data_IF_457025163303
#
_entry.id   IF_457025163303
#
_cell.length_a   1.000
_cell.length_b   1.000
_cell.length_c   1.000
_cell.angle_alpha   90.00
_cell.angle_beta   90.00
_cell.angle_gamma   90.00
#
_symmetry.space_group_name_H-M   'P 1'
#
loop_
_entity.id
_entity.type
_entity.pdbx_description
1 polymer ?
#
# COMPACT_ATOMS: atom_id res chain seq x y z
N UNK A 1 13.80 -17.12 -3.27
CA UNK A 1 12.66 -17.20 -4.45
C UNK A 1 12.94 -15.94 -5.06
N UNK A 2 12.90 -15.95 -6.70
CA UNK A 2 13.26 -14.99 -7.41
C UNK A 2 12.24 -14.33 -7.67
N UNK A 3 11.07 -14.29 -7.95
CA UNK A 3 9.98 -13.83 -7.67
C UNK A 3 8.90 -14.17 -7.48
N UNK A 4 8.31 -13.64 -6.72
CA UNK A 4 6.87 -13.92 -5.91
C UNK A 4 5.35 -13.66 -6.52
N UNK A 5 4.89 -14.98 -6.88
CA UNK A 5 3.18 -14.58 -7.07
C UNK A 5 2.24 -15.23 -6.53
N UNK A 6 1.52 -14.56 -5.70
CA UNK A 6 0.30 -15.50 -4.55
C UNK A 6 -0.56 -16.15 -5.96
N UNK A 7 -1.30 -16.98 -5.18
CA UNK A 7 -2.72 -17.60 -5.70
C UNK A 7 -3.55 -16.75 -5.81
N UNK A 8 -5.13 -17.23 -6.87
CA UNK A 8 -6.26 -16.59 -7.00
C UNK A 8 -7.19 -17.16 -5.66
N UNK A 9 -7.17 -16.06 -4.57
CA UNK A 9 -8.50 -15.67 -3.39
C UNK A 9 -9.52 -16.29 -3.92
N UNK A 10 -9.73 -17.17 -3.16
CA UNK A 10 -11.14 -18.05 -3.30
C UNK A 10 -12.48 -16.93 -2.76
N UNK A 11 -12.54 -15.91 -1.92
CA UNK A 11 -13.16 -15.07 -1.44
C UNK A 11 -13.18 -13.25 -1.97
N UNK A 12 -12.55 -13.69 -3.28
CA UNK A 12 -11.81 -12.30 -4.39
C UNK A 12 -13.13 -12.15 -4.95
N UNK A 13 -13.98 -12.59 -5.24
CA UNK A 13 -15.54 -12.50 -6.11
C UNK A 13 -16.45 -11.90 -5.41
N UNK A 14 -16.28 -12.67 -4.03
CA UNK A 14 -17.49 -12.40 -2.59
C UNK A 14 -16.76 -10.81 -2.37
N UNK A 15 -15.72 -10.83 -2.07
CA UNK A 15 -15.46 -9.64 -2.05
C UNK A 15 -15.55 -8.46 -2.78
N UNK A 16 -15.64 -8.10 -4.15
CA UNK A 16 -16.07 -7.06 -5.07
C UNK A 16 -17.13 -7.26 -5.35
N UNK A 17 -17.80 -7.97 -4.93
CA UNK A 17 -19.41 -7.99 -4.96
C UNK A 17 -19.54 -7.09 -3.51
N UNK A 18 -19.13 -7.67 -2.83
CA UNK A 18 -19.50 -6.35 -1.17
C UNK A 18 -19.02 -5.04 -1.32
N UNK A 19 -17.81 -4.83 -2.21
CA UNK A 19 -17.54 -3.72 -2.14
C UNK A 19 -18.38 -2.94 -3.24
N UNK A 20 -18.48 -3.15 -3.91
CA UNK A 20 -19.85 -2.55 -5.38
C UNK A 20 -20.79 -1.91 -4.42
N UNK A 21 -20.99 -2.86 -3.38
CA UNK A 21 -22.47 -2.97 -2.74
C UNK A 21 -22.90 -1.96 -1.84
N UNK A 22 -21.67 -0.91 -1.46
CA UNK A 22 -21.34 0.04 -0.55
C UNK A 22 -22.50 1.07 -0.82
N UNK A 23 -23.56 1.28 0.06
CA UNK A 23 -24.04 2.67 0.54
C UNK A 23 -23.95 3.43 1.92
N UNK A 24 -23.68 4.74 2.28
CA UNK A 24 -23.93 5.52 3.37
C UNK A 24 -24.99 4.56 4.58
N UNK A 25 -25.85 3.93 3.84
CA UNK A 25 -26.84 3.19 5.23
C UNK A 25 -26.19 1.99 5.37
N UNK A 26 -25.51 0.92 4.75
CA UNK A 26 -25.58 -0.19 5.02
C UNK A 26 -23.53 -0.41 5.62
N UNK A 27 -23.06 0.65 5.45
CA UNK A 27 -21.56 0.38 5.91
C UNK A 27 -21.14 -0.63 7.77
N UNK A 28 -22.19 0.01 8.82
CA UNK A 28 -21.81 -1.25 9.86
C UNK A 28 -22.64 -2.69 9.14
N UNK A 29 -23.29 -3.34 8.17
CA UNK A 29 -23.46 -4.61 7.82
C UNK A 29 -22.14 -4.83 7.23
N UNK A 30 -21.68 -3.53 6.02
CA UNK A 30 -20.51 -4.02 5.65
C UNK A 30 -19.32 -4.60 6.39
N UNK A 31 -19.03 -3.34 7.29
CA UNK A 31 -18.10 -3.70 8.02
C UNK A 31 -18.13 -5.41 8.61
N UNK A 32 -19.35 -5.62 9.09
CA UNK A 32 -19.40 -6.96 9.68
C UNK A 32 -19.40 -8.54 8.80
N UNK A 33 -19.56 -8.09 7.40
CA UNK A 33 -19.46 -8.82 5.99
C UNK A 33 -17.84 -8.96 6.15
N UNK A 34 -17.03 -8.14 5.96
CA UNK A 34 -15.70 -7.86 6.19
C UNK A 34 -15.10 -8.52 6.60
N UNK A 35 -15.46 -8.42 7.87
CA UNK A 35 -14.84 -9.29 9.18
C UNK A 35 -15.06 -11.05 9.20
N UNK A 36 -16.08 -11.35 8.54
CA UNK A 36 -16.60 -12.26 7.78
C UNK A 36 -15.63 -12.71 6.80
N UNK A 37 -15.53 -12.02 5.87
CA UNK A 37 -14.42 -12.57 4.43
C UNK A 37 -13.63 -12.29 4.94
N UNK A 38 -12.50 -11.88 6.11
CA UNK A 38 -11.23 -12.33 6.67
C UNK A 38 -11.23 -13.43 7.63
N UNK A 39 -12.37 -13.79 8.39
CA UNK A 39 -11.76 -14.96 8.85
C UNK A 39 -12.09 -16.34 8.32
N UNK A 40 -12.90 -15.97 6.74
CA UNK A 40 -12.74 -17.37 6.15
C UNK A 40 -11.43 -17.68 5.05
N UNK A 41 -11.04 -16.08 4.79
CA UNK A 41 -9.43 -16.11 4.21
C UNK A 41 -8.44 -14.88 4.57
N UNK A 42 -7.96 -15.44 5.66
CA UNK A 42 -6.61 -14.12 6.17
C UNK A 42 -5.68 -14.05 5.27
N UNK A 43 -5.54 -14.53 4.13
CA UNK A 43 -4.50 -14.10 3.45
C UNK A 43 -4.90 -13.72 2.28
N UNK A 44 -6.33 -13.36 2.11
CA UNK A 44 -6.88 -12.11 1.05
C UNK A 44 -6.93 -10.82 1.65
N UNK A 45 -6.16 -9.87 1.59
CA UNK A 45 -5.65 -8.72 2.16
C UNK A 45 -6.56 -7.42 2.15
N UNK A 46 -7.35 -7.57 0.68
CA UNK A 46 -8.21 -6.27 0.37
C UNK A 46 -9.31 -6.31 1.36
N UNK A 47 -9.85 -7.23 1.81
CA UNK A 47 -10.84 -7.26 3.10
C UNK A 47 -9.76 -6.36 4.34
N UNK A 48 -9.03 -6.72 4.62
CA UNK A 48 -8.46 -5.75 5.57
C UNK A 48 -8.47 -4.17 5.05
N UNK A 49 -8.14 -3.95 4.16
CA UNK A 49 -7.88 -2.25 3.46
C UNK A 49 -9.41 -1.72 3.71
N UNK A 50 -10.11 -2.51 3.16
CA UNK A 50 -11.39 -1.47 2.98
C UNK A 50 -12.16 -1.35 4.44
N UNK A 51 -11.55 -2.68 5.26
CA UNK A 51 -11.78 -2.47 6.60
C UNK A 51 -11.74 -1.20 7.55
N UNK A 52 -10.55 -1.18 7.09
CA UNK A 52 -9.38 -0.27 7.64
C UNK A 52 -9.77 1.15 7.45
N UNK A 53 -10.70 1.73 6.07
CA UNK A 53 -10.72 2.80 5.18
C UNK A 53 -12.33 3.09 5.92
N UNK A 54 -13.13 1.90 6.29
CA UNK A 54 -14.26 2.01 6.92
C UNK A 54 -14.37 2.56 7.93
N UNK A 55 -13.59 2.11 9.21
CA UNK A 55 -13.09 2.29 10.15
C UNK A 55 -12.23 3.68 10.99
N UNK A 56 -11.48 4.73 9.65
CA UNK A 56 -10.94 5.28 9.99
C UNK A 56 -12.24 6.56 9.49
N UNK A 57 -12.88 6.43 8.58
CA UNK A 57 -14.42 7.01 8.10
C UNK A 57 -15.24 7.36 8.91
N UNK A 58 -15.43 6.15 10.00
CA UNK A 58 -16.64 6.09 11.24
C UNK A 58 -15.51 6.49 12.79
N UNK A 59 -14.48 6.97 12.41
CA UNK A 59 -14.04 7.68 13.33
C UNK A 59 -13.11 6.31 14.36
N UNK A 60 -13.22 5.00 14.52
CA UNK A 60 -12.39 4.04 14.87
C UNK A 60 -10.67 4.02 14.24
N UNK A 61 -10.44 4.96 14.40
CA UNK A 61 -8.54 4.78 14.20
C UNK A 61 -8.16 3.82 14.50
N UNK A 62 -8.44 3.82 15.77
CA UNK A 62 -7.37 2.63 16.77
C UNK A 62 -7.70 1.51 16.06
N UNK A 63 -8.93 0.98 15.73
CA UNK A 63 -9.23 0.02 15.17
C UNK A 63 -8.30 -0.30 13.57
N UNK A 64 -8.74 0.75 13.20
CA UNK A 64 -7.98 0.88 11.61
C UNK A 64 -6.66 0.65 11.89
N UNK A 65 -5.60 1.19 12.25
CA UNK A 65 -4.17 1.18 12.30
C UNK A 65 -4.43 -0.34 12.93
N UNK A 66 -4.88 -1.21 13.71
CA UNK A 66 -4.52 -2.78 14.05
C UNK A 66 -4.61 -3.45 12.84
N UNK A 67 -5.80 -2.90 11.67
CA UNK A 67 -6.39 -3.78 10.44
C UNK A 67 -5.00 -3.46 10.12
N UNK A 68 -4.43 -2.66 9.87
CA UNK A 68 -3.54 -2.37 8.53
C UNK A 68 -2.41 -3.51 8.86
N UNK A 69 -2.00 -3.00 10.19
CA UNK A 69 -0.74 -3.88 11.38
C UNK A 69 -1.24 -5.56 10.88
N UNK A 70 -2.13 -6.08 11.27
CA UNK A 70 -2.68 -7.42 10.66
C UNK A 70 -2.48 -7.89 9.36
N UNK A 71 -3.12 -6.75 8.11
CA UNK A 71 -2.61 -7.19 7.17
C UNK A 71 -1.14 -7.10 6.60
N UNK A 72 -0.42 -5.95 7.39
CA UNK A 72 1.45 -6.02 7.10
C UNK A 72 1.73 -7.53 7.51
N UNK A 73 1.30 -8.32 8.59
CA UNK A 73 1.86 -9.45 9.28
C UNK A 73 1.68 -10.51 7.96
N UNK A 74 0.21 -10.24 7.76
CA UNK A 74 0.18 -11.43 7.06
C UNK A 74 0.71 -11.26 5.36
N UNK A 75 1.03 -10.00 4.98
CA UNK A 75 1.60 -10.11 3.79
C UNK A 75 2.94 -10.25 4.07
N UNK A 76 3.83 -10.05 5.23
CA UNK A 76 5.09 -10.74 5.03
C UNK A 76 5.18 -12.23 5.67
N UNK A 77 4.06 -12.94 6.31
CA UNK A 77 4.16 -14.15 6.51
C UNK A 77 4.42 -14.75 4.70
N UNK A 78 2.95 -14.19 4.06
CA UNK A 78 3.18 -14.76 2.66
C UNK A 78 4.24 -14.79 1.79
N UNK A 79 4.64 -13.43 1.61
CA UNK A 79 6.03 -13.05 0.75
C UNK A 79 7.22 -14.10 1.47
N UNK A 80 7.36 -14.57 2.60
CA UNK A 80 8.61 -14.76 3.46
C UNK A 80 8.36 -16.43 3.87
N UNK A 81 6.96 -16.97 3.62
CA UNK A 81 6.92 -18.00 4.28
C UNK A 81 8.02 -19.27 3.55
N UNK A 82 8.29 -19.27 2.54
CA UNK A 82 8.86 -20.64 1.81
C UNK A 82 10.77 -19.90 2.05
N UNK A 83 10.91 -18.97 2.70
CA UNK A 83 12.31 -18.92 2.38
C UNK A 83 12.69 -17.41 3.69
N UNK A 84 12.02 -17.69 4.41
CA UNK A 84 12.52 -16.43 5.47
C UNK A 84 12.90 -14.96 5.01
N UNK A 85 12.70 -14.94 3.91
CA UNK A 85 13.27 -13.56 3.20
C UNK A 85 12.34 -12.40 1.75
N UNK A 86 12.38 -11.38 1.84
CA UNK A 86 11.48 -10.73 0.95
C UNK A 86 11.91 -11.32 0.06
N UNK A 87 11.17 -11.29 -1.59
CA UNK A 87 11.61 -11.78 -2.52
C UNK A 87 12.53 -10.95 -3.30
N UNK A 88 12.92 -11.40 -4.30
CA UNK A 88 13.92 -10.28 -5.53
C UNK A 88 13.08 -9.55 -6.14
N UNK A 89 11.72 -10.27 -6.50
CA UNK A 89 10.32 -9.44 -7.39
C UNK A 89 9.42 -9.65 -6.62
N UNK A 90 8.41 -8.80 -6.72
CA UNK A 90 7.42 -8.75 -5.94
C UNK A 90 6.17 -7.89 -6.88
N UNK A 91 5.90 -7.94 -8.19
CA UNK A 91 5.70 -7.03 -9.58
C UNK A 91 3.97 -7.17 -9.14
N UNK A 92 3.72 -5.67 -10.09
CA UNK A 92 2.22 -5.50 -9.52
C UNK A 92 1.51 -5.95 -10.64
N UNK A 93 2.35 -6.46 -12.01
CA UNK A 93 1.66 -6.75 -13.04
C UNK A 93 0.61 -7.62 -12.66
N UNK A 94 1.28 -8.94 -11.36
CA UNK A 94 0.20 -10.21 -11.14
C UNK A 94 -1.07 -9.55 -10.14
N UNK A 95 -2.01 -9.95 -10.86
CA UNK A 95 -2.92 -10.02 -9.98
C UNK A 95 -3.50 -9.82 -9.01
N UNK A 96 -2.61 -11.47 -8.32
CA UNK A 96 -2.54 -11.59 -6.94
C UNK A 96 -1.78 -11.21 -6.08
N UNK A 97 -0.51 -10.51 -6.68
CA UNK A 97 0.47 -9.80 -5.76
C UNK A 97 -0.40 -8.80 -5.27
N UNK A 98 -1.49 -8.13 -6.01
CA UNK A 98 -2.38 -6.53 -5.79
C UNK A 98 -2.06 -6.52 -4.50
N UNK A 99 -2.91 -7.16 -3.48
CA UNK A 99 -3.31 -7.01 -1.99
C UNK A 99 -2.19 -6.89 -1.75
N UNK A 100 -1.31 -7.42 -1.39
CA UNK A 100 -0.23 -7.99 -1.09
C UNK A 100 0.77 -6.35 -0.98
N UNK A 101 0.68 -5.90 -2.09
CA UNK A 101 1.54 -4.41 -2.75
C UNK A 101 0.78 -3.69 -1.71
N UNK A 102 -0.24 -3.52 -1.96
CA UNK A 102 -1.04 -2.50 -1.34
C UNK A 102 -1.41 -2.72 -0.03
N UNK A 103 -1.27 -3.76 1.14
CA UNK A 103 -1.03 -4.15 2.24
C UNK A 103 0.83 -3.33 2.64
N UNK A 104 1.24 -3.51 2.29
CA UNK A 104 2.75 -2.83 2.28
C UNK A 104 2.87 -1.52 2.37
N UNK A 105 2.03 -1.05 0.80
CA UNK A 105 1.81 -0.01 0.79
C UNK A 105 1.23 1.29 1.92
N UNK A 106 -0.26 0.62 2.33
CA UNK A 106 -0.61 1.36 3.64
C UNK A 106 -0.04 0.87 4.62
N UNK A 107 1.07 0.04 4.93
CA UNK A 107 1.56 0.23 6.73
C UNK A 107 2.48 1.38 6.47
N UNK A 108 3.46 1.12 4.94
CA UNK A 108 4.40 2.66 4.87
C UNK A 108 3.62 3.62 4.79
N UNK A 109 2.31 4.36 4.84
CA UNK A 109 1.77 5.44 5.08
C UNK A 109 1.30 5.70 6.92
N UNK A 110 1.21 4.20 7.29
CA UNK A 110 0.52 4.24 8.90
C UNK A 110 1.67 4.84 9.09
N UNK A 111 3.17 4.19 8.84
CA UNK A 111 4.43 5.01 9.67
C UNK A 111 4.73 6.06 9.65
N UNK A 112 4.16 6.41 8.29
CA UNK A 112 4.71 7.87 8.01
C UNK A 112 3.50 8.81 8.77
N UNK A 113 2.43 8.72 8.80
CA UNK A 113 1.50 9.11 9.48
C UNK A 113 1.92 9.30 11.17
N UNK A 114 2.71 7.93 11.49
CA UNK A 114 3.05 8.13 13.28
C UNK A 114 4.48 8.53 13.02
N UNK A 115 4.97 9.99 12.68
CA UNK A 115 6.39 10.14 12.63
C UNK A 115 7.49 8.95 12.24
N UNK A 116 7.08 7.91 12.27
CA UNK A 116 8.29 6.97 11.57
C UNK A 116 8.86 6.83 10.05
N UNK A 117 9.41 8.16 9.54
CA UNK A 117 9.84 8.19 8.55
C UNK A 117 10.91 6.93 7.99
N UNK A 118 11.82 6.55 9.13
CA UNK A 118 12.47 5.63 9.01
C UNK A 118 12.23 4.65 8.38
N UNK A 119 11.28 4.16 8.84
CA UNK A 119 10.10 2.40 8.57
C UNK A 119 9.84 2.89 7.23
N UNK A 120 8.60 4.05 7.71
CA UNK A 120 8.25 4.52 5.88
C UNK A 120 8.84 4.72 4.58
N UNK A 121 10.13 4.81 5.06
CA UNK A 121 10.83 5.13 3.74
C UNK A 121 11.35 3.15 3.27
N UNK A 122 12.13 2.63 4.38
CA UNK A 122 12.51 1.84 3.92
C UNK A 122 11.80 0.47 3.49
N UNK A 123 10.66 0.13 3.77
CA UNK A 123 9.26 -0.51 3.22
C UNK A 123 8.93 -0.01 1.82
N UNK A 124 9.21 1.18 1.94
CA UNK A 124 8.86 1.56 0.01
C UNK A 124 9.79 1.85 -0.49
N UNK A 125 11.06 1.86 -0.07
CA UNK A 125 12.61 1.34 -0.85
C UNK A 125 12.31 0.11 -1.37
N UNK A 126 11.74 -1.15 -0.49
CA UNK A 126 11.84 -2.23 -0.43
C UNK A 126 11.00 -2.83 -1.51
N UNK A 127 9.93 -2.04 -1.60
CA UNK A 127 8.51 -2.09 -2.85
C UNK A 127 8.90 -1.22 -4.18
N UNK A 128 10.07 -0.47 -3.92
CA UNK A 128 10.49 -0.25 -5.35
C UNK A 128 11.45 -0.77 -5.93
N UNK A 129 12.36 -1.30 -4.85
CA UNK A 129 13.66 -2.49 -5.60
C UNK A 129 12.70 -3.52 -5.92
N UNK A 130 11.88 -4.15 -5.53
CA UNK A 130 11.15 -5.27 -5.94
C UNK A 130 10.31 -5.16 -7.22
N UNK A 131 9.62 -3.94 -7.35
CA UNK A 131 8.28 -3.69 -7.82
C UNK A 131 9.06 -2.19 -9.40
N UNK A 132 9.92 -1.92 -9.84
CA UNK A 132 10.49 -1.26 -10.51
C UNK A 132 9.83 0.08 -11.51
N UNK A 133 8.81 -0.87 -11.64
CA UNK A 133 7.74 0.00 -12.40
C UNK A 133 6.46 1.15 -11.54
N UNK A 134 7.04 0.46 -10.21
CA UNK A 134 6.18 1.27 -9.15
C UNK A 134 4.57 2.25 -9.63
N UNK A 135 3.73 1.32 -10.11
CA UNK A 135 2.56 1.49 -10.70
C UNK A 135 1.82 1.62 -9.39
N UNK A 136 2.18 2.31 -8.12
CA UNK A 136 1.73 2.03 -6.70
C UNK A 136 1.92 3.44 -6.27
N UNK A 137 3.07 4.12 -6.97
CA UNK A 137 3.94 5.45 -6.81
C UNK A 137 4.13 5.71 -5.43
N UNK A 138 4.81 4.24 -4.68
CA UNK A 138 6.09 4.97 -3.57
C UNK A 138 6.77 5.63 -3.48
N UNK A 139 7.45 5.76 -4.82
CA UNK A 139 8.22 6.82 -5.88
C UNK A 139 7.82 7.91 -4.81
N UNK A 140 6.43 8.45 -4.99
CA UNK A 140 6.12 9.93 -4.65
C UNK A 140 6.27 10.08 -3.12
N UNK A 141 5.86 9.16 -2.51
CA UNK A 141 5.95 8.54 -0.83
C UNK A 141 7.20 8.65 -0.59
N UNK A 142 8.79 8.05 -0.92
CA UNK A 142 9.69 8.69 -0.83
C UNK A 142 10.59 10.05 -0.48
N UNK A 143 9.93 10.35 -1.88
CA UNK A 143 10.33 11.54 -1.84
C UNK A 143 9.83 12.65 -0.94
N UNK A 144 8.37 12.81 -0.43
CA UNK A 144 7.61 13.55 -0.08
C UNK A 144 8.49 13.32 1.77
N UNK A 145 8.78 12.02 2.15
CA UNK A 145 10.16 12.14 3.48
C UNK A 145 11.26 12.47 3.28
N UNK A 146 11.81 12.35 2.20
CA UNK A 146 13.22 13.04 1.72
C UNK A 146 12.94 14.51 1.66
N UNK A 147 11.74 14.83 1.27
CA UNK A 147 11.63 16.53 1.07
C UNK A 147 11.11 16.93 2.61
N UNK A 148 11.01 15.76 3.58
CA UNK A 148 10.32 16.49 5.10
C UNK A 148 8.74 16.81 5.75
N UNK A 149 8.25 16.54 4.00
CA UNK A 149 6.71 16.25 4.26
C UNK A 149 6.63 15.49 5.01
N UNK A 150 5.28 15.95 5.94
CA UNK A 150 4.39 15.02 6.35
C UNK A 150 3.21 14.62 5.57
N UNK A 151 3.20 13.01 6.13
CA UNK A 151 2.03 12.42 5.14
C UNK A 151 1.13 13.41 5.27
N UNK A 152 0.35 14.42 6.04
CA UNK A 152 -1.05 16.00 5.54
C UNK A 152 -0.87 16.36 4.80
N UNK A 153 0.74 16.70 5.16
CA UNK A 153 0.95 17.48 3.73
C UNK A 153 0.87 17.66 2.66
N UNK A 154 1.83 16.04 2.25
CA UNK A 154 1.69 15.37 1.24
C UNK A 154 0.32 15.09 0.59
N UNK A 155 -0.16 14.66 1.27
CA UNK A 155 -1.91 14.80 0.79
C UNK A 155 -2.53 15.45 0.57
N UNK A 156 -2.49 16.57 1.31
CA UNK A 156 -3.18 17.63 1.49
C UNK A 156 -2.84 18.39 -0.02
N UNK A 157 -1.71 18.33 -0.74
CA UNK A 157 -0.91 18.78 -1.43
C UNK A 157 -1.45 18.03 -2.89
N UNK A 158 -1.18 17.06 -3.04
CA UNK A 158 -1.08 16.10 -4.29
C UNK A 158 -3.26 15.14 -4.80
N UNK A 159 -3.55 15.33 -3.31
CA UNK A 159 -4.67 14.23 -3.24
C UNK A 159 -6.03 15.18 -3.60
N UNK A 160 -6.14 15.02 -4.95
CA UNK A 160 -7.72 15.77 -5.65
C UNK A 160 -8.82 14.64 -5.51
N UNK A 161 -9.27 14.46 -4.38
CA UNK A 161 -10.62 13.67 -3.76
C UNK A 161 -9.86 11.96 -4.31
N UNK A 162 -9.05 11.63 -4.16
CA UNK A 162 -8.71 10.32 -4.60
C UNK A 162 -8.26 10.08 -6.03
N UNK A 163 -7.14 11.16 -6.85
CA UNK A 163 -6.74 10.92 -7.65
C UNK A 163 -5.62 11.97 -7.45
N UNK A 164 -4.15 11.83 -8.15
CA UNK A 164 -3.15 12.59 -7.99
C UNK A 164 -3.26 13.00 -9.87
N UNK A 165 -3.02 14.39 -10.16
CA UNK A 165 -2.71 14.92 -11.67
C UNK A 165 -1.42 15.07 -12.05
N UNK A 166 -1.26 15.69 -13.06
CA UNK A 166 0.39 16.22 -13.32
C UNK A 166 1.28 16.75 -12.14
N UNK A 167 0.47 17.85 -11.07
CA UNK A 167 1.17 18.17 -10.28
C UNK A 167 2.63 17.34 -9.66
N UNK A 168 2.07 16.24 -9.49
CA UNK A 168 2.91 15.18 -8.53
C UNK A 168 4.17 14.92 -9.42
N UNK A 169 3.67 14.36 -10.85
CA UNK A 169 4.65 13.95 -11.75
C UNK A 169 5.96 15.21 -11.83
N UNK A 170 5.91 16.44 -12.17
CA UNK A 170 6.24 17.13 -12.02
C UNK A 170 7.25 17.80 -11.09
N UNK A 171 6.58 17.49 -9.58
CA UNK A 171 6.84 17.69 -8.64
C UNK A 171 8.24 17.02 -8.47
N UNK A 172 7.33 15.42 -8.45
CA UNK A 172 8.73 15.08 -8.89
C UNK A 172 10.20 15.21 -9.92
N UNK A 173 9.71 15.00 -10.93
CA UNK A 173 11.10 15.18 -11.87
C UNK A 173 11.72 16.36 -11.52
N UNK A 174 11.34 17.55 -10.87
CA UNK A 174 12.26 18.45 -10.49
C UNK A 174 13.01 18.12 -9.36
N UNK A 175 12.67 17.57 -8.62
CA UNK A 175 12.84 17.34 -6.81
C UNK A 175 14.07 15.77 -7.14
N UNK A 176 13.61 15.16 -7.85
CA UNK A 176 14.37 13.59 -8.15
C UNK A 176 16.39 14.12 -7.98
N UNK A 177 16.52 15.17 -8.85
CA UNK A 177 17.58 15.99 -9.10
C UNK A 177 18.64 15.87 -8.27
N UNK A 178 17.99 16.39 -7.06
CA UNK A 178 18.64 16.53 -5.66
C UNK A 178 18.34 15.42 -4.87
N UNK A 179 17.87 14.04 -5.51
CA UNK A 179 17.58 12.84 -4.40
C UNK A 179 18.53 11.38 -5.28
N UNK A 180 19.43 12.02 -6.42
CA UNK A 180 20.09 10.86 -7.20
C UNK A 180 20.72 9.51 -6.20
N UNK A 181 21.25 9.82 -5.39
CA UNK A 181 21.57 8.52 -4.72
C UNK A 181 20.55 7.62 -4.50
N UNK A 182 19.38 8.04 -3.65
CA UNK A 182 18.75 7.55 -2.95
C UNK A 182 17.42 7.00 -4.66
N UNK A 183 17.67 7.69 -5.27
CA UNK A 183 17.07 6.80 -6.65
C UNK A 183 17.61 6.17 -7.39
N UNK A 184 19.26 6.26 -7.25
CA UNK A 184 19.98 5.64 -8.28
C UNK A 184 19.78 4.77 -9.10
N UNK A 185 19.20 3.31 -8.64
CA UNK A 185 18.48 2.40 -9.04
C UNK A 185 17.28 2.65 -10.34
N UNK A 186 16.44 3.50 -9.85
CA UNK A 186 15.67 3.51 -10.64
C UNK A 186 15.72 4.40 -11.95
N UNK A 187 16.93 5.44 -11.40
CA UNK A 187 17.05 6.31 -11.97
C UNK A 187 18.05 5.60 -13.40
N UNK A 188 18.43 4.55 -13.13
CA UNK A 188 19.36 3.86 -14.48
C UNK A 188 18.62 3.32 -15.03
N UNK A 189 17.23 2.86 -14.53
CA UNK A 189 15.98 2.21 -15.69
C UNK A 189 14.73 2.67 -16.34
N UNK A 190 15.04 3.92 -15.38
CA UNK A 190 13.66 4.76 -16.07
C UNK A 190 14.21 6.31 -16.51
N UNK A 191 15.55 6.91 -15.97
CA UNK A 191 15.81 7.70 -15.96
C UNK A 191 16.48 8.20 -17.76
N UNK A 192 16.25 9.56 -17.94
CA UNK A 192 16.53 9.89 -19.04
C UNK A 192 17.68 10.83 -18.97
#
# INVERSE_FOLDING_TARGET
MKEFIDTKRKTNMEFYDLQDSITEDNIQSVIKKLKKLINKDQYFLDPYLLLADLLEATGDKAESDKVITDAYEKALELVTEKTGQWPEKLEWGWLENRHIIRAFVNMGILYWKNNKTLEAYSLFQKLLDTNPNDNVGVRYFMLGILEKMSEKQFYKRFDKNGYWDEEIDNWFDKKIKNHKKEFGLWLKLFGE
#
